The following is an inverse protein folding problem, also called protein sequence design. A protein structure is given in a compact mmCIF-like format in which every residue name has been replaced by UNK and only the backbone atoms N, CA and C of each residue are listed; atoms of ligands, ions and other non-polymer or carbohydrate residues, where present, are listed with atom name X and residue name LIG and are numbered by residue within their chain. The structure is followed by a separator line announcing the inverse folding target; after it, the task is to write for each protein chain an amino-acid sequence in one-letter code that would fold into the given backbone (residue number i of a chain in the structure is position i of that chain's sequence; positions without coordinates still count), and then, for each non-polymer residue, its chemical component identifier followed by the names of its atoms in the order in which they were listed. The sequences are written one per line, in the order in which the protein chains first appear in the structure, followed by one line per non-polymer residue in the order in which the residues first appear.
data_IF_846319764921
#
_entry.id   IF_846319764921
#
_cell.length_a   1.000
_cell.length_b   1.000
_cell.length_c   1.000
_cell.angle_alpha   90.00
_cell.angle_beta   90.00
_cell.angle_gamma   90.00
#
_symmetry.space_group_name_H-M   'P 1'
#
loop_
_entity.id
_entity.type
_entity.pdbx_description
1 polymer ?
#
# COMPACT_ATOMS: atom_id res chain seq x y z
N UNK A 1 9.35 6.10 -2.67
CA UNK A 1 10.04 7.51 -2.34
C UNK A 1 11.48 7.32 -1.88
N UNK A 2 12.36 7.36 -2.12
CA UNK A 2 13.71 7.59 -1.97
C UNK A 2 14.68 8.63 -1.91
N UNK A 3 15.12 8.82 -0.41
CA UNK A 3 15.80 9.96 -0.26
C UNK A 3 17.36 9.19 0.39
N UNK A 4 18.26 9.93 0.56
CA UNK A 4 19.78 9.58 1.36
C UNK A 4 19.63 8.66 2.07
N UNK A 5 18.79 9.04 3.30
CA UNK A 5 18.38 8.28 4.90
C UNK A 5 17.19 8.04 4.77
N UNK A 6 15.96 8.29 4.51
CA UNK A 6 14.61 7.96 4.77
C UNK A 6 14.48 7.35 3.61
N UNK A 7 13.32 6.46 3.24
CA UNK A 7 12.50 5.87 2.40
C UNK A 7 10.65 5.95 3.00
N UNK A 8 10.40 6.05 2.02
CA UNK A 8 8.45 6.28 1.91
C UNK A 8 7.92 5.88 1.19
N UNK A 9 6.51 4.87 1.06
CA UNK A 9 5.80 3.84 0.73
C UNK A 9 4.77 4.90 0.38
N UNK A 10 3.96 4.96 -0.83
CA UNK A 10 2.68 5.90 -0.65
C UNK A 10 1.90 4.63 -1.58
N UNK A 11 0.95 4.16 -1.21
CA UNK A 11 0.19 3.39 -1.83
C UNK A 11 -0.48 3.92 -3.52
N UNK A 12 -1.21 5.05 -3.00
CA UNK A 12 -2.23 5.30 -3.75
C UNK A 12 -3.38 4.94 -3.83
N UNK A 13 -4.36 4.89 -4.65
CA UNK A 13 -5.46 4.08 -4.55
C UNK A 13 -5.01 2.34 -5.41
N UNK A 14 -5.52 1.43 -4.84
CA UNK A 14 -5.20 0.34 -5.31
C UNK A 14 -6.07 -0.88 -4.69
N UNK A 15 -5.85 -2.05 -5.40
CA UNK A 15 -6.53 -3.21 -4.18
C UNK A 15 -5.59 -4.00 -3.28
N UNK A 16 -6.22 -5.26 -3.64
CA UNK A 16 -5.70 -5.50 -2.09
C UNK A 16 -4.03 -6.66 -3.16
N UNK A 17 -3.46 -5.88 -3.49
CA UNK A 17 -2.87 -6.96 -4.28
C UNK A 17 -1.26 -7.27 -3.83
N UNK A 18 -1.72 -8.18 -2.52
CA UNK A 18 -0.67 -8.62 -1.55
C UNK A 18 0.97 -8.77 -2.02
N UNK A 19 0.97 -9.59 -3.47
CA UNK A 19 1.70 -10.11 -3.94
C UNK A 19 2.66 -8.60 -4.37
N UNK A 20 2.02 -7.84 -5.01
CA UNK A 20 2.76 -6.54 -5.24
C UNK A 20 3.56 -5.61 -4.79
N UNK A 21 2.90 -5.76 -2.80
CA UNK A 21 3.49 -4.75 -2.01
C UNK A 21 4.48 -5.92 -1.72
N UNK A 22 4.67 -6.83 -1.73
CA UNK A 22 5.44 -8.01 -1.14
C UNK A 22 7.02 -7.99 -2.10
N UNK A 23 6.56 -7.79 -3.52
CA UNK A 23 7.65 -7.49 -4.53
C UNK A 23 8.38 -5.98 -4.19
N UNK A 24 7.30 -5.11 -4.29
CA UNK A 24 8.21 -3.67 -3.66
C UNK A 24 8.82 -3.37 -2.23
N UNK A 25 8.58 -4.07 -1.25
CA UNK A 25 9.01 -4.31 0.17
C UNK A 25 10.32 -5.43 0.27
N UNK A 26 10.29 -6.24 -0.85
CA UNK A 26 11.79 -6.84 -1.28
C UNK A 26 12.97 -6.26 -2.04
N UNK A 27 12.17 -5.38 -3.00
CA UNK A 27 13.45 -4.12 -3.99
C UNK A 27 13.32 -3.16 -3.27
N UNK A 28 12.88 -2.21 -2.32
CA UNK A 28 12.79 -1.04 -2.14
C UNK A 28 12.84 -0.97 -0.26
N UNK A 29 12.54 -1.88 0.43
CA UNK A 29 12.03 -1.82 1.78
C UNK A 29 14.13 -1.96 2.83
N UNK A 30 13.91 -1.71 3.63
CA UNK A 30 12.59 -1.13 4.61
C UNK A 30 12.39 0.08 4.56
N UNK A 31 11.21 0.52 4.85
CA UNK A 31 10.05 1.71 4.62
C UNK A 31 10.47 2.31 6.16
N UNK A 32 10.40 3.86 6.37
CA UNK A 32 10.32 4.65 7.81
C UNK A 32 8.70 4.61 7.27
N UNK A 33 8.42 4.93 6.66
CA UNK A 33 6.97 5.63 6.49
C UNK A 33 5.65 4.88 5.38
N UNK A 34 4.65 3.96 5.71
CA UNK A 34 4.05 3.71 4.68
C UNK A 34 2.66 3.96 5.03
N UNK A 35 2.11 4.83 3.67
CA UNK A 35 0.87 5.71 3.51
C UNK A 35 -0.01 4.55 2.82
N UNK A 36 -0.87 4.05 3.42
CA UNK A 36 -2.14 3.50 2.46
C UNK A 36 -3.80 4.06 2.31
N UNK A 37 -4.20 4.11 1.48
CA UNK A 37 -5.76 4.59 1.60
C UNK A 37 -6.18 3.75 2.88
N UNK A 38 -7.48 4.56 3.26
CA UNK A 38 -8.48 3.61 3.99
C UNK A 38 -9.76 4.11 3.61
N UNK A 39 -10.33 4.69 2.57
CA UNK A 39 -11.33 5.51 2.15
C UNK A 39 -11.83 5.14 0.84
N UNK A 40 -12.88 5.37 0.33
CA UNK A 40 -14.05 4.93 -0.74
C UNK A 40 -13.89 3.31 -1.48
N UNK A 41 -14.09 2.20 0.48
CA UNK A 41 -14.22 1.28 0.07
C UNK A 41 -15.92 1.20 0.27
N UNK A 42 -16.13 0.23 -0.68
CA UNK A 42 -17.51 -0.33 -0.25
C UNK A 42 -17.40 -1.98 -1.18
N UNK A 43 -18.41 -2.62 -0.57
CA UNK A 43 -18.88 -4.20 -1.00
C UNK A 43 -18.64 -4.40 -2.44
N UNK A 44 -19.04 -3.31 -3.38
CA UNK A 44 -18.94 -3.41 -4.52
C UNK A 44 -17.42 -3.25 -5.14
N UNK A 45 -16.80 -2.80 -4.29
CA UNK A 45 -15.31 -2.16 -4.77
C UNK A 45 -14.09 -3.29 -4.28
N UNK A 46 -14.20 -4.31 -3.90
CA UNK A 46 -13.11 -4.86 -3.04
C UNK A 46 -11.86 -5.29 -3.85
N UNK A 47 -11.99 -5.36 -5.21
CA UNK A 47 -11.05 -5.57 -5.89
C UNK A 47 -10.16 -4.02 -6.26
N UNK A 48 -10.43 -3.34 -6.10
CA UNK A 48 -9.75 -2.04 -6.75
C UNK A 48 -9.41 -0.82 -5.79
N UNK A 49 -10.15 -1.32 -3.92
CA UNK A 49 -10.39 0.06 -2.81
C UNK A 49 -10.18 -0.85 -1.80
N UNK A 50 -9.38 -0.67 -1.16
CA UNK A 50 -8.60 -1.17 0.07
C UNK A 50 -9.92 -0.96 1.77
N UNK A 51 -10.61 -1.76 2.11
CA UNK A 51 -11.51 -1.78 3.45
C UNK A 51 -10.09 -2.36 4.27
N UNK A 52 -10.42 -1.11 5.53
CA UNK A 52 -9.72 -1.21 6.85
C UNK A 52 -10.21 -1.81 7.44
N UNK A 53 -11.15 -2.68 7.64
CA UNK A 53 -11.85 -4.01 8.48
C UNK A 53 -11.13 -4.67 8.03
N UNK A 54 -10.99 -5.07 6.85
CA UNK A 54 -10.09 -6.53 6.42
C UNK A 54 -8.81 -6.75 6.85
N UNK A 55 -8.70 -7.06 7.78
CA UNK A 55 -7.05 -7.67 8.98
C UNK A 55 -6.77 -8.77 8.07
#
# INVERSE_FOLDING_TARGET
MLGPTHRAFFGGDSGPYEAVFQEIGAAYGPFDLTMLEIGAYDELWTDIHWDPSMR
#
